data_IF_897878714738
#
_entry.id   IF_897878714738
#
_cell.length_a   1.000
_cell.length_b   1.000
_cell.length_c   1.000
_cell.angle_alpha   90.00
_cell.angle_beta   90.00
_cell.angle_gamma   90.00
#
_symmetry.space_group_name_H-M   'P 1'
#
loop_
_entity.id
_entity.type
_entity.pdbx_description
1 polymer ?
#
# COMPACT_ATOMS: atom_id res chain seq x y z
N UNK A 1 -28.76 5.32 -26.98
CA UNK A 1 -28.63 4.28 -25.93
C UNK A 1 -27.04 3.62 -25.86
N UNK A 2 -26.66 3.11 -26.92
CA UNK A 2 -25.04 2.21 -27.30
C UNK A 2 -23.97 3.20 -26.48
N UNK A 3 -23.72 4.61 -26.66
CA UNK A 3 -22.94 5.90 -25.99
C UNK A 3 -22.84 5.68 -24.45
N UNK A 4 -24.67 5.80 -24.56
CA UNK A 4 -24.72 5.61 -22.93
C UNK A 4 -24.06 4.95 -21.90
N UNK A 5 -24.53 3.13 -22.44
CA UNK A 5 -24.13 2.28 -22.30
C UNK A 5 -23.18 2.04 -21.18
N UNK A 6 -22.52 2.84 -22.74
CA UNK A 6 -20.54 2.72 -22.86
C UNK A 6 -20.33 3.78 -21.58
N UNK A 7 -20.61 4.69 -21.36
CA UNK A 7 -20.51 5.12 -20.05
C UNK A 7 -20.90 5.04 -18.86
N UNK A 8 -22.12 4.44 -18.36
CA UNK A 8 -22.29 3.16 -17.72
C UNK A 8 -21.02 2.49 -17.19
N UNK A 9 -20.89 1.55 -18.40
CA UNK A 9 -19.88 0.46 -18.06
C UNK A 9 -18.46 0.84 -17.65
N UNK A 10 -18.43 1.80 -18.32
CA UNK A 10 -17.11 2.69 -18.01
C UNK A 10 -16.60 3.09 -16.68
N UNK A 11 -18.08 3.99 -16.19
CA UNK A 11 -18.38 4.48 -14.61
C UNK A 11 -18.30 3.09 -13.49
N UNK A 12 -18.85 2.33 -14.01
CA UNK A 12 -19.16 0.98 -13.18
C UNK A 12 -17.73 0.39 -12.84
N UNK A 13 -16.76 0.30 -13.93
CA UNK A 13 -15.09 0.05 -13.95
C UNK A 13 -14.56 0.99 -12.49
N UNK A 14 -14.82 2.14 -13.00
CA UNK A 14 -13.98 3.01 -11.87
C UNK A 14 -14.41 3.12 -10.65
N UNK A 15 -15.92 2.57 -10.29
CA UNK A 15 -15.97 2.22 -8.90
C UNK A 15 -15.53 0.79 -8.69
N UNK A 16 -15.49 0.17 -9.10
CA UNK A 16 -15.13 -1.29 -8.77
C UNK A 16 -13.63 -1.05 -8.83
N UNK A 17 -12.76 -0.12 -8.96
CA UNK A 17 -11.16 0.03 -9.09
C UNK A 17 -11.15 0.56 -7.78
N UNK A 18 -12.02 1.60 -7.31
CA UNK A 18 -12.01 2.55 -5.58
C UNK A 18 -12.12 1.42 -5.14
N UNK A 19 -12.96 0.53 -5.07
CA UNK A 19 -13.85 -0.47 -3.78
C UNK A 19 -12.18 -1.28 -3.60
N UNK A 20 -11.81 -2.26 -4.99
CA UNK A 20 -10.73 -2.79 -4.98
C UNK A 20 -9.51 -2.43 -4.38
N UNK A 21 -9.06 -1.16 -4.44
CA UNK A 21 -8.01 -0.18 -3.93
C UNK A 21 -7.92 0.12 -2.79
N UNK A 22 -9.14 0.78 -1.94
CA UNK A 22 -9.40 0.57 -0.83
C UNK A 22 -9.62 -0.70 0.49
N UNK A 23 -9.53 -1.50 -0.51
CA UNK A 23 -9.92 -2.95 0.09
C UNK A 23 -8.31 -3.14 0.38
N UNK A 24 -7.29 -3.04 -0.48
CA UNK A 24 -5.89 -3.89 -0.71
C UNK A 24 -5.66 -2.66 0.38
N UNK A 25 -5.63 -1.03 0.74
CA UNK A 25 -4.68 -0.44 1.61
C UNK A 25 -4.98 -0.69 2.93
N UNK A 26 -6.61 -1.45 3.19
CA UNK A 26 -7.14 -1.97 4.64
C UNK A 26 -6.23 -3.26 4.64
N UNK A 27 -6.36 -4.29 4.16
CA UNK A 27 -5.49 -5.13 4.19
C UNK A 27 -4.03 -5.09 4.09
N UNK A 28 -3.25 -4.08 3.06
CA UNK A 28 -1.86 -3.94 3.75
C UNK A 28 -1.69 -3.38 5.30
N UNK A 29 -2.64 -2.19 5.91
CA UNK A 29 -2.38 -1.84 6.85
C UNK A 29 -2.50 -2.79 8.39
N UNK A 30 -4.09 -4.02 7.95
CA UNK A 30 -3.78 -4.67 8.59
C UNK A 30 -2.33 -5.95 8.52
N UNK A 31 -1.72 -5.92 7.00
CA UNK A 31 -0.64 -6.90 7.34
C UNK A 31 0.57 -6.14 8.52
N UNK A 32 0.57 -5.00 8.24
CA UNK A 32 1.87 -3.59 8.77
C UNK A 32 1.30 -3.94 10.31
N UNK A 33 0.20 -3.56 10.69
CA UNK A 33 -0.09 -3.96 12.29
C UNK A 33 0.28 -4.79 12.75
N UNK A 34 0.43 -6.09 12.36
CA UNK A 34 0.93 -7.41 13.24
C UNK A 34 2.80 -7.07 13.85
N UNK A 35 3.32 -6.23 13.66
CA UNK A 35 4.50 -5.35 13.47
C UNK A 35 4.40 -4.21 14.05
N UNK A 36 3.68 -3.34 14.16
CA UNK A 36 3.76 -1.60 14.28
C UNK A 36 2.81 -1.50 15.67
N UNK A 37 3.05 -2.79 17.02
CA UNK A 37 3.13 -3.02 18.11
C UNK A 37 2.05 -1.85 18.82
N UNK A 38 2.04 -0.13 19.79
CA UNK A 38 1.32 0.66 19.77
C UNK A 38 1.20 1.48 18.88
N UNK A 39 1.98 1.37 17.48
CA UNK A 39 1.83 2.59 16.54
C UNK A 39 0.93 2.43 15.23
N UNK A 40 0.13 1.66 15.79
CA UNK A 40 -0.93 1.41 14.55
C UNK A 40 -1.36 2.12 13.35
N UNK A 41 -1.63 1.68 12.42
CA UNK A 41 -2.24 2.35 11.65
C UNK A 41 -3.78 2.44 11.42
N UNK A 42 -4.45 3.56 11.28
CA UNK A 42 -6.06 3.74 11.30
C UNK A 42 -6.31 3.25 9.94
N UNK A 43 -7.33 2.53 9.91
CA UNK A 43 -8.22 1.93 8.77
C UNK A 43 -8.07 2.82 7.65
N UNK A 44 -8.02 3.10 6.59
CA UNK A 44 -8.28 3.61 4.88
C UNK A 44 -10.02 3.94 4.92
N UNK A 45 -10.69 5.19 5.45
CA UNK A 45 -11.81 5.34 5.14
C UNK A 45 -12.63 5.46 4.02
N UNK A 46 -13.96 5.10 3.76
CA UNK A 46 -14.04 4.87 2.74
C UNK A 46 -15.27 5.72 2.01
N UNK A 47 -14.60 6.52 2.40
CA UNK A 47 -15.96 7.84 2.41
C UNK A 47 -15.91 8.23 0.84
N UNK A 48 -14.71 8.34 -0.20
CA UNK A 48 -14.37 8.25 -1.37
C UNK A 48 -15.19 7.17 -2.22
N UNK A 49 -15.10 6.00 -1.91
CA UNK A 49 -16.03 4.93 -2.49
C UNK A 49 -17.76 5.02 -2.41
N UNK A 50 -18.35 5.53 -0.64
CA UNK A 50 -19.49 5.79 -1.00
C UNK A 50 -19.70 7.28 -1.72
N UNK A 51 -18.78 8.04 -2.09
CA UNK A 51 -18.82 9.55 -3.04
C UNK A 51 -18.71 8.64 -4.31
N UNK A 52 -18.33 7.42 -5.21
CA UNK A 52 -18.63 6.66 -6.26
C UNK A 52 -19.71 6.47 -6.51
N UNK A 53 -20.26 5.75 -5.24
CA UNK A 53 -21.37 5.03 -5.80
C UNK A 53 -22.56 5.62 -5.49
N UNK A 54 -22.45 6.80 -4.98
CA UNK A 54 -23.75 7.51 -4.88
C UNK A 54 -23.38 8.31 -6.57
N UNK A 55 -22.89 8.63 -6.74
CA UNK A 55 -22.56 9.41 -8.43
C UNK A 55 -22.96 8.06 -9.73
N UNK A 56 -22.38 6.71 -9.06
CA UNK A 56 -22.86 5.14 -10.12
C UNK A 56 -24.97 5.31 -10.17
N UNK A 57 -25.07 5.10 -8.63
CA UNK A 57 -26.91 5.08 -8.59
C UNK A 57 -27.00 6.80 -9.46
N UNK A 58 -26.99 7.70 -9.38
CA UNK A 58 -27.46 8.68 -9.73
C UNK A 58 -27.20 8.81 -11.47
N UNK A 59 -26.39 8.15 -11.99
CA UNK A 59 -26.02 7.33 -13.09
C UNK A 59 -26.86 6.88 -13.87
N UNK A 60 -27.35 6.05 -13.06
CA UNK A 60 -28.35 4.75 -13.36
C UNK A 60 -29.40 5.07 -13.23
N UNK A 61 -30.23 6.30 -12.33
CA UNK A 61 -31.09 6.85 -12.77
C UNK A 61 -31.82 7.74 -13.72
N UNK A 62 -30.48 8.35 -14.60
CA UNK A 62 -30.59 9.70 -15.67
C UNK A 62 -30.45 8.25 -16.89
N UNK A 63 -29.77 7.16 -16.95
CA UNK A 63 -29.71 6.25 -17.73
C UNK A 63 -31.06 5.62 -18.14
N UNK A 64 -31.56 5.10 -17.22
CA UNK A 64 -33.37 5.22 -16.93
C UNK A 64 -34.33 5.92 -17.88
N UNK A 65 -34.28 6.89 -16.80
CA UNK A 65 -34.90 8.12 -17.63
C UNK A 65 -33.95 8.55 -19.22
N UNK A 66 -33.49 8.98 -19.57
CA UNK A 66 -33.08 8.57 -21.22
C UNK A 66 -33.43 7.65 -21.83
N UNK A 67 -33.48 6.33 -21.59
CA UNK A 67 -33.55 4.98 -21.91
C UNK A 67 -35.51 4.87 -22.01
N UNK A 68 -36.01 5.61 -21.48
CA UNK A 68 -37.84 5.60 -21.60
C UNK A 68 -38.28 6.69 -22.81
N UNK A 69 -36.86 8.38 -22.28
CA UNK A 69 -37.50 9.17 -23.56
C UNK A 69 -36.90 8.60 -25.39
N UNK A 70 -35.75 7.91 -25.28
CA UNK A 70 -35.83 6.90 -26.54
C UNK A 70 -36.81 6.45 -26.81
N UNK A 71 -37.32 5.55 -26.30
CA UNK A 71 -38.67 4.87 -26.68
C UNK A 71 -39.85 5.74 -26.34
N UNK A 72 -39.95 6.65 -26.17
CA UNK A 72 -41.10 7.63 -26.74
C UNK A 72 -40.68 8.36 -27.93
N UNK A 73 -39.78 8.71 -28.05
CA UNK A 73 -39.27 8.62 -29.66
C UNK A 73 -39.69 7.82 -30.93
N UNK A 74 -39.32 6.54 -30.24
CA UNK A 74 -39.52 5.57 -31.08
C UNK A 74 -40.45 5.26 -31.54
N UNK A 75 -41.78 5.38 -30.78
CA UNK A 75 -43.05 4.97 -30.47
C UNK A 75 -43.46 6.51 -31.43
N UNK A 76 -43.38 7.33 -31.04
CA UNK A 76 -44.08 9.03 -31.92
C UNK A 76 -43.48 8.37 -33.33
N UNK A 77 -41.91 8.06 -33.64
CA UNK A 77 -42.05 7.68 -35.18
C UNK A 77 -42.58 7.18 -35.76
N UNK A 78 -43.23 5.67 -35.33
CA UNK A 78 -43.64 4.61 -35.39
C UNK A 78 -45.40 5.20 -35.92
N UNK A 79 -46.05 5.49 -34.89
CA UNK A 79 -47.08 6.23 -34.78
C UNK A 79 -47.25 7.21 -35.67
N UNK A 80 -46.44 8.33 -36.31
CA UNK A 80 -46.63 9.08 -37.29
C UNK A 80 -46.00 8.66 -38.79
N UNK A 81 -45.54 7.28 -39.01
CA UNK A 81 -45.22 6.71 -40.10
C UNK A 81 -46.81 6.08 -40.96
N UNK A 82 -47.88 5.93 -39.76
CA UNK A 82 -49.02 5.46 -40.14
C UNK A 82 -50.18 6.76 -40.40
N UNK A 83 -49.55 7.81 -40.51
CA UNK A 83 -50.64 8.60 -40.34
C UNK A 83 -50.62 9.77 -41.86
N UNK A 84 -51.93 10.19 -41.86
CA UNK A 84 -51.93 10.72 -43.76
C UNK A 84 -52.18 11.69 -43.52
N UNK A 85 -53.18 12.77 -42.13
CA UNK A 85 -53.09 14.08 -41.76
C UNK A 85 -52.42 14.55 -41.41
N UNK A 86 -52.02 15.93 -42.08
CA UNK A 86 -50.83 16.75 -42.38
C UNK A 86 -51.20 17.39 -40.61
N UNK A 87 -51.97 17.71 -40.05
CA UNK A 87 -52.21 18.27 -38.53
C UNK A 87 -51.74 17.46 -37.65
N UNK A 88 -51.66 16.01 -37.82
CA UNK A 88 -51.28 15.25 -37.30
C UNK A 88 -49.90 15.00 -37.05
N UNK A 89 -49.41 14.86 -38.17
CA UNK A 89 -47.87 15.08 -38.50
C UNK A 89 -47.30 16.41 -38.12
N UNK A 90 -47.81 17.65 -38.32
CA UNK A 90 -47.10 18.92 -37.63
C UNK A 90 -47.40 18.38 -35.88
N UNK A 91 -48.51 17.54 -35.34
CA UNK A 91 -48.53 17.65 -34.04
C UNK A 91 -47.36 16.45 -33.47
N UNK A 92 -47.21 15.15 -34.25
CA UNK A 92 -45.89 14.59 -34.07
C UNK A 92 -44.51 15.09 -34.02
N UNK A 93 -44.43 15.74 -35.19
CA UNK A 93 -43.44 16.75 -35.16
C UNK A 93 -42.76 17.46 -34.04
N UNK A 94 -43.83 17.96 -33.39
CA UNK A 94 -43.25 18.97 -32.45
C UNK A 94 -43.00 18.06 -30.92
N UNK A 95 -44.20 17.16 -30.71
CA UNK A 95 -44.37 16.05 -29.68
C UNK A 95 -42.16 15.24 -29.86
N UNK A 96 -42.04 14.99 -30.76
CA UNK A 96 -40.60 13.95 -31.20
C UNK A 96 -39.80 15.70 -30.85
N UNK A 97 -39.57 16.62 -31.26
CA UNK A 97 -38.99 17.68 -30.94
C UNK A 97 -38.97 18.35 -29.59
N UNK A 98 -39.74 17.93 -28.79
CA UNK A 98 -39.95 18.00 -27.41
C UNK A 98 -39.16 16.89 -26.38
N UNK A 99 -39.37 15.93 -27.11
CA UNK A 99 -38.85 14.58 -26.24
C UNK A 99 -37.28 14.71 -26.78
N UNK A 100 -36.66 14.97 -27.76
CA UNK A 100 -34.99 15.03 -28.26
C UNK A 100 -35.18 16.26 -27.45
N UNK A 101 -35.69 17.29 -26.99
CA UNK A 101 -34.93 18.48 -26.23
C UNK A 101 -34.71 18.03 -24.63
N UNK A 102 -35.32 17.26 -24.47
CA UNK A 102 -35.32 16.25 -22.81
C UNK A 102 -34.59 15.16 -22.99
N UNK A 103 -33.88 14.45 -23.93
CA UNK A 103 -33.35 13.80 -24.18
C UNK A 103 -31.59 14.42 -24.02
N UNK A 104 -31.36 15.47 -25.02
CA UNK A 104 -30.30 16.28 -24.69
C UNK A 104 -29.73 16.88 -23.62
N UNK A 105 -30.77 16.99 -22.60
CA UNK A 105 -30.36 17.51 -21.32
C UNK A 105 -30.07 16.52 -20.80
N UNK A 106 -30.70 15.13 -20.76
CA UNK A 106 -30.30 13.86 -19.86
C UNK A 106 -28.81 14.05 -20.11
N UNK A 107 -28.56 13.70 -21.66
CA UNK A 107 -27.40 13.50 -22.25
C UNK A 107 -26.13 14.35 -21.30
N UNK A 108 -26.11 15.66 -21.15
CA UNK A 108 -26.02 16.38 -20.47
C UNK A 108 -25.43 15.79 -19.32
N UNK A 109 -26.28 15.60 -18.62
CA UNK A 109 -26.41 14.86 -17.45
C UNK A 109 -25.38 14.06 -17.00
N UNK A 110 -26.01 12.95 -18.01
CA UNK A 110 -24.97 11.63 -17.64
C UNK A 110 -23.44 11.82 -17.62
N UNK A 111 -23.27 12.79 -18.82
CA UNK A 111 -21.95 13.47 -19.01
C UNK A 111 -21.12 13.95 -17.92
N UNK A 112 -22.08 14.83 -17.50
CA UNK A 112 -21.15 15.26 -15.80
C UNK A 112 -21.09 14.28 -14.44
N UNK A 113 -22.19 13.32 -15.20
CA UNK A 113 -21.89 12.45 -14.00
C UNK A 113 -20.65 11.78 -13.95
N UNK A 114 -20.55 11.12 -15.03
CA UNK A 114 -18.96 10.82 -15.43
C UNK A 114 -17.70 11.34 -15.39
N UNK A 115 -17.91 12.17 -15.73
CA UNK A 115 -17.06 13.45 -15.36
C UNK A 115 -17.04 13.48 -13.77
N UNK A 116 -17.25 13.33 -12.89
CA UNK A 116 -17.65 13.32 -11.34
C UNK A 116 -17.05 11.71 -11.19
N UNK A 117 -17.15 10.76 -11.54
CA UNK A 117 -16.96 9.96 -11.09
C UNK A 117 -15.50 9.71 -11.66
N UNK A 118 -15.36 9.81 -12.36
CA UNK A 118 -13.63 9.59 -13.37
C UNK A 118 -12.83 11.23 -12.38
N UNK A 119 -13.54 11.63 -11.86
CA UNK A 119 -12.38 13.11 -11.15
C UNK A 119 -12.47 12.07 -9.80
N UNK A 120 -13.80 11.57 -9.01
CA UNK A 120 -13.73 10.52 -8.06
C UNK A 120 -12.60 9.53 -7.88
N UNK A 121 -12.60 9.20 -9.01
CA UNK A 121 -10.86 7.86 -9.08
C UNK A 121 -9.56 8.50 -8.93
N UNK A 122 -9.77 9.64 -9.98
CA UNK A 122 -8.15 10.93 -9.49
C UNK A 122 -7.78 11.14 -7.83
N UNK A 123 -9.50 11.72 -7.18
CA UNK A 123 -9.23 11.90 -5.59
C UNK A 123 -9.38 10.57 -5.04
N UNK A 124 -9.25 9.16 -5.52
CA UNK A 124 -9.16 8.00 -4.77
C UNK A 124 -7.25 7.54 -4.82
N UNK A 125 -6.96 7.96 -6.11
CA UNK A 125 -5.49 7.89 -6.34
C UNK A 125 -4.51 8.96 -5.67
N UNK A 126 -4.84 9.98 -4.93
CA UNK A 126 -4.23 10.99 -4.53
C UNK A 126 -4.44 10.64 -3.07
N UNK A 127 -5.77 9.98 -2.65
CA UNK A 127 -6.01 9.72 -1.25
C UNK A 127 -5.20 8.58 -0.80
N UNK A 128 -5.40 7.79 -1.37
CA UNK A 128 -3.84 6.66 -1.76
C UNK A 128 -2.64 7.10 -1.32
N UNK A 129 -2.37 7.28 -2.12
CA UNK A 129 -0.93 8.12 -2.18
C UNK A 129 -0.70 8.46 -0.51
N UNK A 130 -1.45 9.68 -0.41
CA UNK A 130 -1.31 10.51 1.00
C UNK A 130 -1.28 9.30 2.18
N UNK A 131 -2.61 8.32 2.02
CA UNK A 131 -2.66 7.09 3.00
C UNK A 131 -0.86 6.60 3.38
N UNK A 132 -0.59 5.84 2.08
CA UNK A 132 0.79 5.17 1.75
C UNK A 132 2.30 5.83 2.35
N UNK A 133 2.25 6.86 2.44
CA UNK A 133 2.89 7.87 2.61
C UNK A 133 2.63 8.70 4.36
N UNK A 134 1.95 8.20 5.17
CA UNK A 134 1.42 8.12 6.78
C UNK A 134 2.01 6.84 6.97
N UNK A 135 1.95 5.58 6.21
CA UNK A 135 2.57 4.16 6.77
C UNK A 135 3.91 4.53 6.41
N UNK A 136 4.48 4.71 5.24
CA UNK A 136 5.84 5.29 5.53
C UNK A 136 6.76 6.01 6.47
N UNK A 137 5.37 7.15 7.26
CA UNK A 137 6.28 7.35 8.04
C UNK A 137 5.67 6.90 9.55
N UNK A 138 5.32 5.93 10.17
CA UNK A 138 5.11 5.29 11.05
C UNK A 138 6.27 4.01 10.78
N UNK A 139 6.92 3.93 9.78
CA UNK A 139 7.83 2.87 10.07
C UNK A 139 9.48 3.07 10.99
N UNK A 140 9.73 4.31 10.83
CA UNK A 140 10.54 5.12 11.86
C UNK A 140 10.64 4.90 13.41
N UNK A 141 9.40 4.63 13.66
CA UNK A 141 9.67 4.18 15.01
C UNK A 141 9.78 2.41 14.80
N UNK A 142 9.79 1.66 14.50
CA UNK A 142 9.79 -0.02 14.35
C UNK A 142 11.40 0.13 13.61
N UNK A 143 11.97 1.34 13.10
CA UNK A 143 13.54 0.92 12.34
C UNK A 143 14.58 1.62 13.85
N UNK A 144 13.64 2.30 14.63
CA UNK A 144 14.74 2.74 15.77
C UNK A 144 14.62 1.88 16.98
N UNK A 145 13.27 1.29 17.11
CA UNK A 145 13.14 0.62 18.14
C UNK A 145 13.86 -1.20 17.61
N UNK A 146 14.35 -1.22 16.21
CA UNK A 146 14.79 -2.97 15.88
C UNK A 146 16.89 -2.42 15.69
N UNK A 147 17.09 -1.28 15.36
CA UNK A 147 18.86 -1.04 15.67
C UNK A 147 18.98 -0.83 17.01
N UNK A 148 18.28 -0.27 18.23
CA UNK A 148 18.47 0.08 19.04
C UNK A 148 18.56 -2.41 19.81
N UNK A 149 17.58 -2.82 19.34
CA UNK A 149 17.85 -4.30 20.26
C UNK A 149 19.22 -4.60 19.42
N UNK A 150 19.41 -4.52 18.35
CA UNK A 150 20.52 -5.25 17.07
C UNK A 150 21.87 -3.97 17.70
N UNK A 151 21.66 -3.33 18.54
CA UNK A 151 22.85 -2.75 19.00
C UNK A 151 23.14 -3.51 20.56
N UNK A 152 22.11 -3.46 21.17
CA UNK A 152 22.39 -3.96 22.64
C UNK A 152 22.86 -5.55 22.48
N UNK A 153 22.19 -6.20 21.25
CA UNK A 153 22.59 -7.75 21.24
C UNK A 153 24.22 -8.06 20.80
N UNK A 154 24.62 -6.97 20.08
CA UNK A 154 25.82 -6.57 19.82
C UNK A 154 26.78 -6.70 20.96
N UNK A 155 26.56 -5.43 22.01
CA UNK A 155 27.30 -5.19 23.38
C UNK A 155 27.32 -6.09 24.10
N UNK A 156 26.43 -7.10 24.27
CA UNK A 156 26.17 -8.34 24.88
C UNK A 156 26.69 -9.38 24.18
N UNK A 157 27.40 -9.52 22.87
CA UNK A 157 28.03 -10.72 22.20
C UNK A 157 29.50 -10.56 22.39
N UNK A 158 29.75 -8.27 22.80
CA UNK A 158 31.36 -8.64 22.77
C UNK A 158 31.58 -8.94 24.15
N UNK A 159 30.60 -8.46 25.28
CA UNK A 159 31.13 -8.86 26.55
C UNK A 159 31.49 -10.23 26.72
N UNK A 160 30.10 -10.99 26.30
CA UNK A 160 30.33 -12.39 26.24
C UNK A 160 31.54 -12.61 25.88
N UNK A 161 32.22 -12.40 24.49
CA UNK A 161 33.55 -12.83 23.43
C UNK A 161 34.47 -12.57 24.54
N UNK A 162 34.61 -11.31 25.37
CA UNK A 162 35.96 -10.74 26.23
C UNK A 162 36.02 -11.74 27.42
N UNK A 163 34.60 -12.26 28.16
CA UNK A 163 34.83 -13.14 29.60
C UNK A 163 35.04 -14.40 28.84
N UNK A 164 34.91 -14.95 28.10
CA UNK A 164 34.80 -16.18 27.44
C UNK A 164 36.70 -16.57 27.19
N UNK A 165 37.28 -15.43 26.28
CA UNK A 165 38.56 -15.17 26.15
C UNK A 165 39.60 -15.22 27.52
N UNK A 166 38.86 -14.23 28.09
CA UNK A 166 39.37 -13.95 29.51
C UNK A 166 39.70 -15.70 30.61
N UNK A 167 38.30 -16.35 30.29
CA UNK A 167 38.05 -17.42 31.23
C UNK A 167 39.27 -18.74 30.24
N UNK A 168 39.50 -18.81 29.14
CA UNK A 168 40.31 -19.80 28.71
C UNK A 168 41.38 -19.52 28.45
N UNK A 169 42.32 -18.42 29.11
CA UNK A 169 43.36 -17.83 29.58
C UNK A 169 43.70 -18.69 31.03
N UNK A 170 42.48 -18.18 31.70
CA UNK A 170 42.32 -18.57 33.46
C UNK A 170 42.27 -19.85 33.25
N UNK A 171 41.96 -20.87 32.44
CA UNK A 171 42.28 -22.38 32.75
C UNK A 171 43.52 -22.51 31.82
N UNK A 172 44.37 -21.91 31.19
CA UNK A 172 45.79 -22.28 30.65
C UNK A 172 46.94 -22.01 31.92
N UNK A 173 46.34 -20.78 32.83
CA UNK A 173 46.97 -20.79 33.97
C UNK A 173 46.97 -21.43 35.13
N UNK A 174 46.09 -22.14 35.38
CA UNK A 174 45.84 -22.87 36.71
C UNK A 174 46.84 -24.28 36.39
N UNK A 175 47.86 -24.24 37.91
CA UNK A 175 48.89 -25.15 37.96
C UNK A 175 47.60 -26.73 37.96
N UNK A 176 48.78 -27.65 37.31
CA UNK A 176 48.58 -28.91 37.11
C UNK A 176 48.80 -29.79 38.10
N UNK A 177 49.10 -28.88 39.27
CA UNK A 177 49.31 -30.36 40.36
C UNK A 177 47.59 -29.63 40.81
N UNK A 178 47.09 -30.65 41.91
CA UNK A 178 46.17 -30.82 42.30
C UNK A 178 45.95 -30.55 43.67
N UNK A 179 45.99 -29.35 43.73
CA UNK A 179 45.45 -28.79 45.06
C UNK A 179 43.85 -28.57 45.06
N UNK A 180 43.33 -28.13 46.17
CA UNK A 180 42.74 -27.37 46.35
C UNK A 180 41.70 -26.42 46.13
N UNK A 181 43.23 -25.65 46.26
CA UNK A 181 43.02 -23.66 45.92
C UNK A 181 42.82 -24.09 44.15
N UNK A 182 43.51 -25.36 43.82
CA UNK A 182 43.80 -25.43 41.99
C UNK A 182 42.41 -25.73 41.59
N UNK A 183 41.29 -26.85 42.52
CA UNK A 183 40.17 -27.43 42.06
C UNK A 183 39.12 -26.16 41.75
N UNK A 184 39.17 -25.21 42.96
CA UNK A 184 37.81 -24.21 43.25
C UNK A 184 38.22 -23.55 42.11
N UNK A 185 39.09 -22.90 41.61
CA UNK A 185 39.54 -22.40 40.67
C UNK A 185 38.75 -22.70 39.57
N UNK A 186 39.41 -23.44 39.11
CA UNK A 186 38.90 -24.21 37.78
C UNK A 186 37.25 -24.28 37.53
N UNK A 187 36.94 -24.89 38.93
CA UNK A 187 35.04 -25.22 38.88
C UNK A 187 34.59 -23.59 38.91
N UNK A 188 35.20 -22.42 39.60
CA UNK A 188 34.54 -21.13 39.22
C UNK A 188 35.07 -20.39 37.62
N UNK A 189 35.87 -21.03 37.31
CA UNK A 189 35.71 -20.93 35.97
C UNK A 189 34.95 -21.78 35.36
N UNK A 190 34.54 -23.11 35.19
CA UNK A 190 34.08 -23.32 34.20
C UNK A 190 32.36 -23.28 34.47
N UNK A 191 31.86 -22.66 35.65
CA UNK A 191 30.47 -22.05 35.94
C UNK A 191 30.29 -20.33 35.30
N UNK A 192 31.55 -20.22 35.27
CA UNK A 192 31.64 -18.97 35.18
C UNK A 192 31.14 -18.92 33.37
N UNK A 193 31.96 -19.79 32.59
CA UNK A 193 32.00 -20.37 31.43
C UNK A 193 30.28 -20.54 30.89
N UNK A 194 29.84 -21.84 31.89
CA UNK A 194 28.07 -22.31 31.42
C UNK A 194 27.26 -20.69 31.89
N UNK A 195 27.42 -19.91 32.77
CA UNK A 195 26.97 -18.71 32.45
C UNK A 195 26.58 -18.02 31.54
N UNK A 196 27.75 -17.52 30.73
CA UNK A 196 28.03 -16.99 29.72
C UNK A 196 28.02 -17.52 28.79
N UNK A 197 27.96 -19.07 28.34
CA UNK A 197 27.18 -19.97 27.46
C UNK A 197 25.53 -19.86 27.46
N UNK A 198 24.66 -19.84 28.60
CA UNK A 198 23.12 -19.06 28.43
C UNK A 198 23.34 -17.73 28.02
N UNK A 199 23.60 -17.28 28.93
CA UNK A 199 23.08 -15.56 27.89
C UNK A 199 23.66 -15.48 26.77
N UNK A 200 24.42 -16.40 26.21
CA UNK A 200 25.05 -16.60 24.62
C UNK A 200 23.77 -17.15 23.58
N UNK A 201 23.15 -17.88 24.18
CA UNK A 201 22.36 -19.05 23.91
C UNK A 201 21.17 -17.51 23.83
N UNK A 202 20.43 -16.96 24.69
CA UNK A 202 19.30 -15.98 24.71
C UNK A 202 19.66 -14.99 23.95
N UNK A 203 21.02 -14.43 23.57
CA UNK A 203 20.92 -13.64 22.21
C UNK A 203 20.88 -13.85 21.73
N UNK A 204 21.41 -15.10 21.33
CA UNK A 204 21.24 -15.61 20.05
C UNK A 204 19.63 -15.98 19.26
N UNK A 205 18.75 -16.57 20.42
CA UNK A 205 17.45 -16.23 20.12
C UNK A 205 16.79 -14.79 19.34
N UNK A 206 17.15 -14.18 20.36
CA UNK A 206 16.60 -12.24 20.07
C UNK A 206 17.64 -12.08 18.90
N UNK A 207 18.81 -12.11 18.32
CA UNK A 207 18.99 -11.71 17.36
C UNK A 207 18.21 -12.68 16.20
N UNK A 208 18.03 -13.89 16.36
CA UNK A 208 17.25 -14.86 15.23
C UNK A 208 15.78 -14.51 14.86
N UNK A 209 14.96 -13.60 16.46
CA UNK A 209 14.02 -12.83 16.31
C UNK A 209 13.91 -11.89 15.16
N UNK A 210 14.96 -10.63 15.85
CA UNK A 210 15.04 -9.47 15.16
C UNK A 210 15.73 -10.38 13.42
N UNK A 211 16.20 -10.99 12.76
CA UNK A 211 16.34 -11.28 11.46
C UNK A 211 15.26 -11.49 10.93
N UNK A 212 14.20 -12.18 11.42
CA UNK A 212 13.03 -13.03 10.77
C UNK A 212 12.33 -11.47 10.72
N UNK A 213 12.16 -10.51 12.08
CA UNK A 213 11.36 -9.32 11.52
C UNK A 213 12.07 -8.49 10.40
N UNK A 214 13.83 -8.06 10.30
CA UNK A 214 14.14 -7.70 9.39
C UNK A 214 13.69 -7.90 7.92
N UNK A 215 13.52 -9.61 7.70
CA UNK A 215 13.22 -9.97 6.17
C UNK A 215 11.28 -9.35 6.18
N UNK A 216 10.48 -9.77 7.45
CA UNK A 216 9.29 -9.32 7.37
C UNK A 216 9.19 -7.72 6.56
N UNK A 217 10.07 -7.04 6.99
CA UNK A 217 10.03 -5.55 6.92
C UNK A 217 10.17 -5.03 5.65
N UNK A 218 11.44 -6.06 5.22
CA UNK A 218 11.77 -5.76 3.79
C UNK A 218 10.64 -6.26 2.45
N UNK A 219 10.08 -7.61 2.66
CA UNK A 219 9.25 -8.13 1.98
C UNK A 219 7.70 -6.85 1.98
N UNK A 220 7.73 -6.45 3.52
CA UNK A 220 6.12 -5.59 2.94
C UNK A 220 6.57 -4.07 2.75
N UNK A 221 7.92 -3.59 2.55
CA UNK A 221 8.48 -2.37 1.66
C UNK A 221 8.28 -2.08 0.78
N UNK A 222 9.01 -3.46 0.08
CA UNK A 222 9.04 -3.92 -1.11
C UNK A 222 7.45 -3.92 -1.90
N UNK A 223 6.71 -4.53 -1.42
CA UNK A 223 5.10 -4.29 -2.09
C UNK A 223 4.58 -3.05 -1.57
N UNK A 224 4.99 -2.25 -1.15
CA UNK A 224 4.33 -1.03 -1.14
C UNK A 224 4.93 -0.23 -1.71
N UNK A 225 6.23 -0.33 -2.15
CA UNK A 225 6.92 0.24 -3.62
C UNK A 225 5.94 -0.08 -5.09
N UNK A 226 6.01 -1.37 -4.92
CA UNK A 226 4.99 -1.96 -5.98
C UNK A 226 4.00 -1.34 -6.34
N UNK A 227 2.67 -1.51 -5.15
CA UNK A 227 1.81 -0.46 -5.13
C UNK A 227 1.99 1.06 -5.58
N UNK A 228 2.97 1.71 -4.97
CA UNK A 228 3.01 3.00 -5.64
C UNK A 228 3.72 2.84 -7.22
N UNK A 229 4.11 2.10 -7.37
CA UNK A 229 4.34 2.17 -9.24
C UNK A 229 3.24 1.60 -9.72
N UNK A 230 2.42 0.86 -9.08
CA UNK A 230 0.78 0.24 -9.61
C UNK A 230 0.43 1.18 -9.78
N UNK A 231 0.10 2.29 -9.21
CA UNK A 231 -0.76 3.58 -9.29
C UNK A 231 0.26 4.72 -10.26
N UNK A 232 1.45 4.54 -10.11
CA UNK A 232 1.83 5.71 -11.51
C UNK A 232 1.52 5.13 -12.81
N UNK A 233 1.72 3.82 -12.87
CA UNK A 233 1.16 3.18 -14.17
C UNK A 233 -0.63 3.22 -14.30
N UNK A 234 -1.14 3.32 -13.39
CA UNK A 234 -3.22 3.79 -13.70
C UNK A 234 -2.90 4.89 -14.03
N UNK A 235 -2.49 5.97 -13.19
CA UNK A 235 -1.94 7.00 -13.40
C UNK A 235 -2.09 7.44 -15.27
N UNK A 236 -0.58 6.99 -15.62
CA UNK A 236 -0.38 6.49 -16.80
C UNK A 236 -1.17 6.69 -18.12
N UNK A 237 -2.01 5.42 -17.70
CA UNK A 237 -2.45 4.93 -18.83
C UNK A 237 -3.68 5.64 -19.01
N UNK A 238 -4.37 6.76 -17.76
CA UNK A 238 -5.27 7.56 -17.27
C UNK A 238 -5.03 8.82 -18.15
N UNK A 239 -3.80 9.18 -18.63
CA UNK A 239 -3.35 10.62 -19.22
C UNK A 239 -3.25 10.03 -20.41
N UNK A 240 -2.67 8.64 -20.75
CA UNK A 240 -2.41 8.28 -22.60
C UNK A 240 -4.21 8.21 -22.71
N UNK A 241 -4.82 7.32 -22.24
CA UNK A 241 -6.43 7.29 -22.67
C UNK A 241 -6.80 8.31 -22.98
N UNK A 242 -7.00 9.55 -22.10
CA UNK A 242 -7.81 10.99 -21.99
C UNK A 242 -6.95 11.62 -23.63
N UNK A 243 -5.25 11.15 -24.07
CA UNK A 243 -4.69 11.77 -25.07
C UNK A 243 -5.31 11.09 -26.63
N UNK A 244 -6.16 10.06 -26.60
CA UNK A 244 -6.42 9.36 -27.74
C UNK A 244 -7.96 10.53 -28.83
N UNK A 245 -7.14 10.27 -30.03
CA UNK A 245 -7.88 11.37 -30.62
C UNK A 245 -9.42 11.33 -30.60
N UNK A 246 -9.92 10.50 -30.33
CA UNK A 246 -11.78 10.37 -29.95
C UNK A 246 -12.67 10.64 -29.13
N UNK A 247 -12.18 11.23 -27.83
CA UNK A 247 -12.92 11.92 -27.13
C UNK A 247 -12.35 13.63 -26.47
N UNK A 248 -13.40 14.52 -26.20
CA UNK A 248 -13.10 15.84 -25.94
C UNK A 248 -11.64 15.64 -25.49
N UNK A 249 -10.53 16.75 -25.54
CA UNK A 249 -9.32 16.70 -25.07
C UNK A 249 -9.84 16.90 -23.45
N UNK A 250 -8.71 16.57 -22.32
CA UNK A 250 -8.59 16.33 -21.05
C UNK A 250 -8.65 18.19 -20.75
N UNK A 251 -9.24 18.77 -20.18
CA UNK A 251 -8.66 20.25 -19.84
C UNK A 251 -7.61 20.03 -19.20
N UNK A 252 -6.54 21.05 -19.56
CA UNK A 252 -5.53 21.63 -18.85
C UNK A 252 -5.75 21.42 -17.49
N UNK A 253 -6.74 21.90 -16.52
CA UNK A 253 -7.19 21.59 -14.91
C UNK A 253 -6.74 19.81 -14.97
N UNK A 254 -7.75 18.92 -15.49
CA UNK A 254 -7.39 17.44 -15.25
C UNK A 254 -5.83 17.26 -15.57
N UNK A 255 -5.17 17.62 -16.73
CA UNK A 255 -3.89 17.26 -16.65
C UNK A 255 -2.74 17.52 -15.44
N UNK A 256 -3.24 19.05 -15.57
CA UNK A 256 -2.32 19.62 -14.13
C UNK A 256 -2.78 18.74 -12.58
N UNK A 257 -3.65 18.57 -12.58
CA UNK A 257 -4.08 17.43 -11.38
C UNK A 257 -3.66 16.25 -11.55
N UNK A 258 -3.63 15.70 -12.74
CA UNK A 258 -2.68 14.27 -12.73
C UNK A 258 -1.23 14.56 -12.84
N UNK A 259 -0.44 15.42 -13.02
CA UNK A 259 0.96 15.51 -12.44
C UNK A 259 0.89 16.13 -11.52
N UNK A 260 0.28 16.64 -10.52
CA UNK A 260 0.51 16.89 -9.40
C UNK A 260 0.14 15.56 -8.62
N UNK A 261 -0.56 14.72 -8.99
CA UNK A 261 -0.71 13.51 -8.34
C UNK A 261 0.54 12.32 -8.45
N UNK A 262 1.04 12.25 -9.43
CA UNK A 262 2.03 11.46 -10.17
C UNK A 262 3.49 11.68 -9.36
N UNK A 263 3.63 13.68 -8.95
CA UNK A 263 4.48 13.54 -8.23
C UNK A 263 4.31 13.91 -6.68
N UNK A 264 2.98 13.26 -5.99
CA UNK A 264 3.16 12.74 -4.59
C UNK A 264 3.13 11.22 -4.42
N UNK A 265 2.92 10.58 -5.79
CA UNK A 265 3.00 9.00 -5.66
C UNK A 265 4.77 8.89 -6.04
N UNK A 266 5.21 9.72 -6.40
CA UNK A 266 6.61 9.81 -6.50
C UNK A 266 7.36 9.85 -5.68
N UNK A 267 7.23 10.92 -4.38
CA UNK A 267 7.53 11.23 -3.19
C UNK A 267 7.39 10.01 -2.11
N UNK A 268 6.25 9.63 -2.94
CA UNK A 268 5.57 8.33 -1.79
C UNK A 268 6.54 7.12 -2.03
N UNK A 269 7.01 6.76 -3.31
CA UNK A 269 7.77 5.81 -3.56
C UNK A 269 9.26 6.05 -3.12
N UNK A 270 9.76 7.37 -3.03
CA UNK A 270 10.90 7.53 -2.72
C UNK A 270 10.69 7.36 -1.15
N UNK A 271 10.06 7.94 -0.19
CA UNK A 271 9.52 7.69 1.38
C UNK A 271 9.95 6.42 1.45
N UNK A 272 9.92 5.46 0.81
CA UNK A 272 9.64 3.89 0.85
C UNK A 272 10.89 3.18 0.99
N UNK A 273 11.52 3.88 -0.26
CA UNK A 273 12.81 3.52 -0.91
C UNK A 273 13.84 3.66 0.52
N UNK A 274 14.07 5.31 0.98
CA UNK A 274 14.45 5.12 2.46
C UNK A 274 14.17 4.49 3.74
N UNK A 275 12.92 4.29 4.06
CA UNK A 275 12.63 2.97 5.22
C UNK A 275 13.45 1.64 4.58
N UNK A 276 13.61 1.48 3.15
CA UNK A 276 14.31 -0.27 2.47
C UNK A 276 15.53 -0.09 2.63
N UNK A 277 16.04 1.40 2.43
CA UNK A 277 17.66 1.56 2.93
C UNK A 277 18.20 1.37 4.74
N UNK A 278 17.18 1.86 5.40
CA UNK A 278 17.36 1.53 6.62
C UNK A 278 17.34 0.41 6.94
N UNK A 279 16.45 -0.27 6.81
CA UNK A 279 16.33 -2.11 6.82
C UNK A 279 17.28 -2.41 6.64
N UNK A 280 17.74 -2.18 5.17
CA UNK A 280 19.09 -3.25 5.13
C UNK A 280 20.76 -2.50 6.03
N UNK A 281 20.37 -1.76 6.53
CA UNK A 281 21.37 -1.39 7.70
C UNK A 281 21.10 -2.56 8.53
N UNK A 282 20.05 -2.15 9.16
CA UNK A 282 19.78 -3.60 10.23
C UNK A 282 19.78 -4.58 9.51
N UNK A 283 19.79 -4.93 9.06
CA UNK A 283 20.08 -6.52 7.97
C UNK A 283 21.19 -6.76 8.14
N UNK A 284 22.54 -5.48 7.68
CA UNK A 284 24.02 -5.72 8.14
C UNK A 284 24.11 -6.14 9.38
N UNK A 285 23.52 -5.51 10.34
CA UNK A 285 23.95 -5.68 11.98
C UNK A 285 23.16 -7.23 12.83
N UNK A 286 22.11 -7.52 12.06
CA UNK A 286 22.19 -8.67 12.10
C UNK A 286 22.66 -9.76 12.23
N UNK A 287 23.51 -9.78 10.87
CA UNK A 287 24.58 -10.72 10.05
C UNK A 287 26.12 -10.31 10.93
N UNK A 288 26.20 -8.82 11.43
CA UNK A 288 27.53 -8.97 12.09
C UNK A 288 27.04 -9.41 13.44
N UNK A 289 26.42 -9.90 14.38
CA UNK A 289 26.34 -10.58 15.38
C UNK A 289 25.75 -11.88 15.25
N UNK A 290 25.10 -12.41 14.34
CA UNK A 290 25.47 -13.74 13.73
C UNK A 290 26.77 -14.53 13.90
N UNK A 291 27.82 -13.81 13.02
CA UNK A 291 29.21 -13.72 12.78
C UNK A 291 29.98 -13.83 14.05
N UNK A 292 29.64 -12.74 14.80
CA UNK A 292 30.46 -12.43 16.21
C UNK A 292 29.73 -13.71 17.05
N UNK A 293 28.97 -14.13 17.18
CA UNK A 293 28.24 -15.59 18.10
C UNK A 293 28.66 -15.95 17.35
N UNK A 294 29.14 -16.70 15.93
CA UNK A 294 29.95 -17.98 15.69
C UNK A 294 31.17 -17.98 16.03
N UNK A 295 31.94 -16.63 16.29
CA UNK A 295 33.39 -16.78 16.89
C UNK A 295 32.71 -16.90 18.26
N UNK A 296 32.26 -16.83 18.51
CA UNK A 296 32.39 -17.04 20.74
C UNK A 296 32.49 -18.85 20.56
N UNK A 297 31.74 -19.43 19.91
CA UNK A 297 31.47 -20.61 19.55
C UNK A 297 32.34 -21.53 19.05
N UNK A 298 32.92 -20.74 18.38
CA UNK A 298 34.63 -20.85 17.89
C UNK A 298 35.79 -21.09 19.02
N UNK A 299 35.71 -20.37 19.91
CA UNK A 299 36.46 -19.88 21.38
C UNK A 299 35.81 -21.21 22.28
N UNK A 300 34.27 -21.32 22.23
CA UNK A 300 34.19 -22.48 23.25
C UNK A 300 34.72 -23.34 22.96
N UNK A 301 35.51 -23.99 21.73
CA UNK A 301 35.58 -25.25 21.38
C UNK A 301 36.94 -25.63 21.62
N UNK A 302 37.24 -24.51 22.04
CA UNK A 302 39.08 -24.98 21.97
C UNK A 302 39.30 -25.10 23.87
#
# INVERSE_FOLDING_TARGET
LRLINNQKQDAEKNVEYIKKNSNLINDDIRALNKYFDNNRINNYQLIILEEAIKHANDLNAKEKEAVGIVNDIKKEFVDVSLELEMNSLNSSKEKIMGHYNKLKDKIKSINDFCKNINLVKLKEMESSSDKYLEIAGKFKNVLDTQITRLLDNHMMLQDIEKKITENEGKLKGISRTYTLQSIQKFNNVCKNIDINMQKLHEVEQSNNSEEKQVKACIENVSRLINRGNTLLTDLNDYDVVSHSTAKESTDDATKKYITKIKGKVNHTIEAFQMVLESIQENKLHTQNNANLNKGIYEIWKR
#
